data_IF_160766017598
#
_entry.id   IF_160766017598
#
_cell.length_a   1.000
_cell.length_b   1.000
_cell.length_c   1.000
_cell.angle_alpha   90.00
_cell.angle_beta   90.00
_cell.angle_gamma   90.00
#
_symmetry.space_group_name_H-M   'P 1'
#
loop_
_entity.id
_entity.type
_entity.pdbx_description
1 polymer ?
#
# COMPACT_ATOMS: atom_id res chain seq x y z
N UNK A 1 0.71 0.83 13.11
CA UNK A 1 1.28 0.76 11.53
C UNK A 1 2.55 -0.43 11.52
N UNK A 2 1.71 -1.34 10.55
CA UNK A 2 2.64 -2.57 10.37
C UNK A 2 3.23 -2.66 8.89
N UNK A 3 4.34 -2.51 8.19
CA UNK A 3 5.31 -3.07 7.21
C UNK A 3 4.74 -4.89 6.88
N UNK A 4 4.40 -5.08 6.24
CA UNK A 4 4.08 -6.96 5.92
C UNK A 4 6.18 -6.98 4.77
N UNK A 5 6.99 -7.72 5.43
CA UNK A 5 7.97 -7.99 4.77
C UNK A 5 8.85 -6.50 4.53
N UNK A 6 8.71 -5.15 4.89
CA UNK A 6 9.42 -3.74 5.43
C UNK A 6 9.24 -3.06 6.22
N UNK A 7 10.16 -2.42 6.47
CA UNK A 7 10.33 -1.67 7.71
C UNK A 7 10.11 -0.05 7.31
N UNK A 8 9.67 -0.02 6.06
CA UNK A 8 9.52 1.35 5.09
C UNK A 8 7.71 1.19 4.99
N UNK A 9 6.82 2.43 5.36
CA UNK A 9 6.08 3.00 4.47
C UNK A 9 6.29 2.92 2.94
N UNK A 10 5.63 1.96 2.29
CA UNK A 10 5.84 1.68 1.12
C UNK A 10 5.21 3.09 0.09
N UNK A 11 5.44 3.66 -0.54
CA UNK A 11 4.97 4.85 -1.22
C UNK A 11 4.16 4.45 -2.41
N UNK A 12 3.46 3.61 -2.77
CA UNK A 12 2.22 3.38 -3.58
C UNK A 12 2.97 2.43 -5.16
N UNK A 13 3.50 3.27 -5.85
CA UNK A 13 4.18 2.38 -6.84
C UNK A 13 5.58 2.20 -6.78
N UNK A 14 6.68 2.21 -6.07
CA UNK A 14 7.85 1.95 -4.75
C UNK A 14 7.47 1.23 -3.80
N UNK A 15 8.98 0.99 -3.54
CA UNK A 15 8.78 -0.14 -2.02
C UNK A 15 9.68 0.80 -1.52
N UNK A 16 10.55 1.91 -1.68
CA UNK A 16 11.00 2.82 -0.49
C UNK A 16 10.62 4.05 -0.41
N UNK A 17 10.43 4.67 0.96
CA UNK A 17 9.90 6.43 0.95
C UNK A 17 10.80 7.00 1.69
N UNK A 18 11.55 6.12 2.62
CA UNK A 18 12.28 6.71 3.84
C UNK A 18 11.34 7.01 4.91
N UNK A 19 10.20 7.13 4.77
CA UNK A 19 9.66 6.88 5.82
C UNK A 19 9.02 5.52 6.69
N UNK A 20 9.49 5.32 8.36
CA UNK A 20 9.39 4.06 8.93
C UNK A 20 8.15 3.92 9.37
N UNK A 21 8.22 2.75 9.70
CA UNK A 21 6.73 2.00 9.74
C UNK A 21 7.04 1.35 11.43
N UNK A 22 6.09 1.41 12.48
CA UNK A 22 6.13 0.71 13.84
C UNK A 22 6.40 -0.22 14.17
N UNK A 23 5.85 -1.67 13.53
CA UNK A 23 6.29 -3.00 13.24
C UNK A 23 6.31 -3.43 12.05
N UNK A 24 7.87 -4.36 11.53
CA UNK A 24 7.27 -5.35 10.96
C UNK A 24 7.52 -6.46 11.13
N UNK A 25 6.41 -7.39 9.89
CA UNK A 25 5.92 -8.74 10.18
C UNK A 25 6.07 -9.69 8.68
N UNK A 26 6.32 -10.42 8.54
CA UNK A 26 6.70 -10.99 7.71
C UNK A 26 6.14 -12.08 7.14
N UNK A 27 5.39 -12.65 7.84
CA UNK A 27 4.41 -13.92 7.38
C UNK A 27 2.98 -13.65 7.75
N UNK A 28 2.28 -13.67 7.35
CA UNK A 28 0.71 -14.20 7.86
C UNK A 28 0.25 -14.52 8.87
N UNK A 29 0.98 -15.60 9.17
CA UNK A 29 0.90 -16.47 11.01
C UNK A 29 0.97 -15.19 11.46
N UNK A 30 2.02 -14.13 11.88
CA UNK A 30 2.71 -13.37 12.49
C UNK A 30 1.23 -11.93 12.58
N UNK A 31 0.91 -11.68 11.76
CA UNK A 31 -0.30 -10.51 11.48
C UNK A 31 -1.53 -11.37 11.94
N UNK A 32 -2.01 -12.31 12.01
CA UNK A 32 -3.25 -12.72 12.27
C UNK A 32 -2.99 -13.37 13.70
N UNK A 33 -1.61 -13.59 14.42
CA UNK A 33 -1.51 -13.19 15.62
C UNK A 33 -1.56 -12.34 16.46
N UNK A 34 -1.27 -11.17 16.23
CA UNK A 34 -0.99 -9.77 16.36
C UNK A 34 -2.37 -9.13 16.53
N UNK A 35 -3.12 -9.34 15.52
CA UNK A 35 -4.75 -9.17 15.51
C UNK A 35 -5.46 -10.16 16.49
N UNK A 36 -5.36 -11.08 16.99
CA UNK A 36 -5.85 -11.87 17.40
C UNK A 36 -5.48 -11.54 19.21
N UNK A 37 -3.89 -11.32 19.28
CA UNK A 37 -3.94 -11.04 20.90
C UNK A 37 -4.33 -9.70 20.99
N UNK A 38 -4.17 -8.41 19.92
CA UNK A 38 -5.13 -7.62 20.59
C UNK A 38 -6.57 -6.90 20.47
N UNK A 39 -7.84 -7.85 19.72
CA UNK A 39 -8.65 -8.65 20.25
C UNK A 39 -9.00 -8.97 21.49
N UNK A 40 -8.01 -10.13 22.41
CA UNK A 40 -8.53 -10.79 23.37
C UNK A 40 -7.66 -9.64 24.67
N UNK A 41 -7.03 -8.71 24.26
CA UNK A 41 -6.58 -7.84 25.17
C UNK A 41 -7.78 -6.49 25.41
N UNK A 42 -8.66 -6.39 24.35
CA UNK A 42 -9.95 -5.89 24.20
C UNK A 42 -9.81 -4.43 23.98
N UNK A 43 -8.68 -4.41 23.26
CA UNK A 43 -8.20 -2.92 22.21
C UNK A 43 -8.75 -2.85 21.38
N UNK A 44 -9.29 -1.85 21.33
CA UNK A 44 -9.99 -1.36 20.32
C UNK A 44 -9.17 -0.06 19.16
N UNK A 45 -9.74 0.11 18.33
CA UNK A 45 -9.06 0.50 16.80
C UNK A 45 -8.84 -0.68 15.74
N UNK A 46 -8.19 -0.34 14.82
CA UNK A 46 -7.45 -1.24 13.49
C UNK A 46 -6.22 -1.33 13.74
N UNK A 47 -5.96 -2.38 12.77
CA UNK A 47 -4.31 -2.57 12.12
C UNK A 47 -3.97 -2.02 11.00
N UNK A 48 -3.15 -1.11 10.77
CA UNK A 48 -2.87 -0.54 9.26
C UNK A 48 -1.78 -1.54 8.98
N UNK A 49 -1.73 -2.28 7.60
CA UNK A 49 -0.99 -3.13 7.46
C UNK A 49 -0.74 -2.86 6.00
N UNK A 50 0.89 -2.23 5.90
CA UNK A 50 0.96 -1.65 4.64
C UNK A 50 2.06 -2.92 3.94
N UNK A 51 1.65 -3.23 2.59
CA UNK A 51 1.73 -4.48 2.16
C UNK A 51 2.80 -3.38 0.67
N UNK A 52 4.34 -3.98 0.48
CA UNK A 52 4.53 -3.21 -0.69
C UNK A 52 4.66 -3.60 -2.03
N UNK A 53 4.53 -2.97 -3.10
CA UNK A 53 4.46 -3.40 -5.13
C UNK A 53 5.31 -4.67 -4.58
N UNK A 54 4.90 -5.47 -5.68
CA UNK A 54 5.77 -6.81 -5.52
C UNK A 54 6.83 -6.12 -6.39
N UNK A 55 8.38 -6.68 -6.40
CA UNK A 55 9.65 -5.75 -6.83
C UNK A 55 9.48 -6.31 -8.16
N UNK A 56 9.24 -7.20 -8.84
CA UNK A 56 9.03 -7.05 -10.40
C UNK A 56 7.65 -6.47 -10.84
N UNK A 57 7.07 -5.55 -10.30
CA UNK A 57 5.90 -4.52 -10.79
C UNK A 57 6.58 -3.04 -9.87
N UNK A 58 7.85 -2.66 -9.20
CA UNK A 58 8.14 -1.66 -8.85
C UNK A 58 8.80 -0.50 -10.20
N UNK A 59 8.06 0.34 -10.04
CA UNK A 59 8.13 1.30 -10.85
C UNK A 59 10.02 2.08 -10.50
N UNK A 60 10.68 2.57 -11.29
CA UNK A 60 11.96 2.99 -11.20
C UNK A 60 11.39 4.53 -10.44
N UNK A 61 12.18 5.04 -9.29
CA UNK A 61 11.34 5.66 -8.13
C UNK A 61 11.92 7.42 -8.87
N UNK A 62 13.45 7.57 -9.75
CA UNK A 62 12.88 8.87 -10.45
C UNK A 62 11.94 9.40 -11.81
N UNK A 63 11.21 8.51 -12.22
CA UNK A 63 10.28 8.38 -13.30
C UNK A 63 9.26 9.00 -12.55
N UNK A 64 8.28 7.74 -11.61
CA UNK A 64 7.56 7.68 -10.82
C UNK A 64 7.30 9.07 -10.31
N UNK A 65 8.42 9.54 -9.44
CA UNK A 65 8.73 10.83 -8.63
C UNK A 65 8.17 12.09 -9.70
N UNK A 66 8.85 12.35 -10.96
CA UNK A 66 8.60 13.17 -11.67
C UNK A 66 7.45 13.12 -11.89
N UNK A 67 6.71 12.20 -12.32
CA UNK A 67 5.21 11.86 -13.18
C UNK A 67 4.08 12.79 -11.69
N UNK A 68 4.34 12.00 -10.66
CA UNK A 68 3.52 12.73 -9.63
C UNK A 68 3.33 14.02 -9.23
N UNK A 69 4.79 14.34 -9.41
CA UNK A 69 5.83 16.27 -9.47
C UNK A 69 4.76 16.78 -10.18
N UNK A 70 4.18 16.28 -11.19
CA UNK A 70 3.57 16.66 -12.41
C UNK A 70 2.20 16.76 -12.09
N UNK A 71 1.48 15.47 -11.75
CA UNK A 71 0.48 15.48 -11.88
C UNK A 71 -0.60 16.28 -10.86
N UNK A 72 0.85 16.54 -9.25
CA UNK A 72 0.36 17.35 -8.78
C UNK A 72 0.11 19.01 -8.78
N UNK A 73 0.78 19.22 -10.01
CA UNK A 73 0.66 20.90 -10.12
C UNK A 73 -0.39 21.06 -10.84
N UNK A 74 -0.09 19.90 -11.85
CA UNK A 74 -1.86 20.23 -13.00
C UNK A 74 -2.90 20.06 -12.01
N UNK A 75 -2.98 18.98 -10.91
CA UNK A 75 -4.50 18.91 -9.71
C UNK A 75 -4.59 20.42 -9.34
N UNK A 76 -3.27 21.16 -8.99
CA UNK A 76 -3.46 22.60 -8.23
C UNK A 76 -4.12 23.51 -9.10
N UNK A 77 -3.50 23.19 -10.70
CA UNK A 77 -3.71 24.45 -11.89
C UNK A 77 -5.37 24.31 -12.41
N UNK A 78 -5.79 22.85 -11.84
CA UNK A 78 -7.40 22.39 -12.42
C UNK A 78 -8.37 22.12 -11.34
N UNK A 79 -8.00 23.13 -10.17
CA UNK A 79 -8.56 23.43 -8.86
C UNK A 79 -9.41 21.99 -8.28
N UNK A 80 -8.62 20.69 -8.66
CA UNK A 80 -8.66 19.48 -8.21
C UNK A 80 -8.21 19.49 -6.49
N UNK A 81 -9.45 19.28 -5.60
CA UNK A 81 -9.37 18.72 -3.90
C UNK A 81 -10.25 18.21 -3.74
N UNK A 82 -10.09 17.84 -2.55
CA UNK A 82 -10.73 16.84 -1.59
C UNK A 82 -10.71 15.53 -2.46
N UNK A 83 -11.90 14.76 -2.49
CA UNK A 83 -12.05 13.07 -2.96
C UNK A 83 -11.42 13.31 -4.08
N UNK A 84 -11.92 13.99 -5.20
CA UNK A 84 -11.63 13.68 -6.46
C UNK A 84 -10.10 14.07 -7.10
N UNK A 85 -9.25 14.08 -5.67
CA UNK A 85 -7.58 14.35 -6.05
C UNK A 85 -7.49 12.89 -6.30
N UNK A 86 -7.64 12.14 -5.54
CA UNK A 86 -7.07 10.00 -5.77
C UNK A 86 -7.58 9.87 -7.17
N UNK A 87 -8.48 10.14 -7.93
CA UNK A 87 -8.82 9.36 -9.18
C UNK A 87 -7.99 10.03 -10.53
N UNK A 88 -8.10 11.64 -9.99
CA UNK A 88 -7.37 12.43 -10.66
C UNK A 88 -5.43 12.75 -10.76
N UNK A 89 -5.06 11.83 -9.74
CA UNK A 89 -3.67 11.87 -10.03
C UNK A 89 -3.34 10.43 -10.31
N UNK A 90 -4.83 9.02 -10.20
CA UNK A 90 -4.28 7.66 -10.68
C UNK A 90 -4.01 8.31 -12.01
N UNK A 91 -5.31 8.57 -12.71
CA UNK A 91 -5.44 8.74 -14.12
C UNK A 91 -4.34 9.74 -14.98
N UNK A 92 -3.97 11.06 -14.47
CA UNK A 92 -2.77 11.54 -14.64
C UNK A 92 -1.26 11.04 -14.94
N UNK A 93 -1.10 10.46 -13.77
CA UNK A 93 0.09 9.49 -13.75
C UNK A 93 0.05 8.13 -14.94
N UNK A 94 -1.23 7.74 -14.76
CA UNK A 94 -1.22 6.64 -15.84
C UNK A 94 -0.99 7.05 -16.92
N UNK A 95 -1.47 8.42 -17.86
CA UNK A 95 -0.87 9.01 -19.28
C UNK A 95 0.48 9.72 -19.06
N UNK A 96 1.08 10.09 -17.87
CA UNK A 96 2.29 10.23 -17.86
C UNK A 96 3.64 9.48 -18.13
N UNK A 97 3.02 7.68 -17.70
CA UNK A 97 3.87 6.33 -17.49
C UNK A 97 3.42 5.67 -18.51
N UNK A 98 2.96 6.20 -19.67
CA UNK A 98 2.07 5.19 -20.57
C UNK A 98 1.30 4.25 -20.49
N UNK A 99 0.86 4.19 -19.06
CA UNK A 99 0.23 2.93 -18.82
C UNK A 99 1.01 1.96 -17.80
N UNK A 100 2.23 2.38 -17.58
CA UNK A 100 2.56 1.33 -16.45
C UNK A 100 2.59 1.73 -15.26
N UNK A 101 1.97 2.52 -14.92
CA UNK A 101 1.43 2.98 -13.44
C UNK A 101 0.18 2.24 -13.15
N UNK A 102 -0.45 1.70 -14.07
CA UNK A 102 -2.33 1.67 -14.49
C UNK A 102 -0.98 -0.32 -13.75
N UNK A 103 -1.02 -0.63 -14.66
CA UNK A 103 -0.20 -2.32 -14.51
C UNK A 103 0.52 -2.52 -12.85
N UNK A 104 1.36 -1.29 -12.26
CA UNK A 104 1.42 -1.59 -11.51
C UNK A 104 0.80 -1.89 -9.88
N UNK A 105 -0.32 -0.62 -10.08
CA UNK A 105 -1.75 -0.34 -9.31
C UNK A 105 -2.38 -1.59 -9.54
N UNK A 106 -2.60 -2.35 -10.44
CA UNK A 106 -3.07 -3.61 -10.47
C UNK A 106 -2.54 -4.95 -9.75
N UNK A 107 -1.22 -4.93 -9.62
CA UNK A 107 -0.61 -5.81 -9.09
C UNK A 107 -0.18 -5.37 -8.07
N UNK A 108 -0.46 -4.07 -6.92
CA UNK A 108 -0.29 -3.39 -5.56
C UNK A 108 -1.83 -4.03 -5.46
N UNK A 109 -2.87 -4.07 -5.67
CA UNK A 109 -4.19 -4.56 -5.58
C UNK A 109 -4.24 -6.32 -5.79
N UNK A 110 -3.76 -6.92 -6.38
CA UNK A 110 -3.87 -8.25 -6.19
C UNK A 110 -2.60 -8.96 -5.17
N UNK A 111 -1.93 -8.26 -4.68
CA UNK A 111 -1.00 -8.25 -3.75
C UNK A 111 -1.88 -8.13 -2.24
N UNK A 112 -2.29 -7.08 -2.44
CA UNK A 112 -3.08 -7.05 -0.80
C UNK A 112 -4.18 -7.89 -0.91
N UNK A 113 -4.62 -8.45 -1.93
CA UNK A 113 -6.27 -8.97 -1.97
C UNK A 113 -4.88 -10.33 -1.22
N UNK A 114 -4.15 -10.88 -1.79
CA UNK A 114 -3.81 -12.24 -1.49
C UNK A 114 -3.37 -12.14 -0.03
N UNK A 115 -2.61 -11.23 0.66
CA UNK A 115 -2.18 -11.26 1.84
C UNK A 115 -3.42 -11.19 2.93
N UNK A 116 -4.45 -10.29 2.08
CA UNK A 116 -5.77 -10.08 3.09
C UNK A 116 -5.91 -12.16 3.49
N UNK A 117 -6.15 -12.05 2.42
CA UNK A 117 -6.76 -13.72 2.43
C UNK A 117 -6.01 -14.91 3.62
N UNK A 118 -4.87 -14.67 3.19
CA UNK A 118 -3.64 -15.36 3.37
C UNK A 118 -3.87 -15.16 5.48
N UNK A 119 -3.85 -13.71 5.76
CA UNK A 119 -4.11 -13.51 7.15
C UNK A 119 -5.54 -13.88 7.74
N UNK A 120 -6.79 -13.50 6.67
CA UNK A 120 -7.97 -14.15 7.61
C UNK A 120 -7.62 -16.13 7.22
N UNK A 121 -7.24 -16.53 5.91
CA UNK A 121 -6.89 -17.95 7.13
C UNK A 121 -6.23 -17.91 8.09
N UNK A 122 -5.31 -17.76 8.27
CA UNK A 122 -4.32 -17.81 9.71
C UNK A 122 -5.19 -17.55 10.57
N UNK A 123 -5.95 -16.33 10.95
CA UNK A 123 -6.46 -15.70 11.50
C UNK A 123 -7.89 -17.31 12.42
N UNK A 124 -8.45 -17.74 10.93
CA UNK A 124 -9.41 -18.54 11.60
C UNK A 124 -8.93 -19.39 12.12
N UNK A 125 -7.58 -20.23 12.13
CA UNK A 125 -6.72 -21.13 12.94
C UNK A 125 -6.69 -21.09 13.89
N UNK A 126 -6.58 -20.02 14.39
CA UNK A 126 -6.25 -19.45 15.99
C UNK A 126 -7.65 -19.09 16.93
N UNK A 127 -9.09 -18.87 15.73
CA UNK A 127 -10.13 -18.43 16.58
C UNK A 127 -10.85 -20.16 16.76
N UNK A 128 -10.47 -21.32 16.31
CA UNK A 128 -10.73 -22.47 15.98
C UNK A 128 -11.32 -23.14 17.76
#
# INVERSE_FOLDING_TARGET
>A
VIGYGTSELPPFYTRKSGFGVDYELDTPEQLAKAFHVKRELGLRGGLLVTNPIPEAYSMDKEVIDKAIAEAVEDAKKDGIHGKATTPYLLAKIKDLTGGDSLDSNIQLVFNNARLGAAAAVELSKLEK
#
